data_IF_264701393171
#
_entry.id   IF_264701393171
#
_cell.length_a   1.000
_cell.length_b   1.000
_cell.length_c   1.000
_cell.angle_alpha   90.00
_cell.angle_beta   90.00
_cell.angle_gamma   90.00
#
_symmetry.space_group_name_H-M   'P 1'
#
loop_
_entity.id
_entity.type
_entity.pdbx_description
1 polymer ?
#
# COMPACT_ATOMS: atom_id res chain seq x y z
N UNK A 1 42.17 22.91 55.91
CA UNK A 1 42.87 22.03 56.77
C UNK A 1 41.72 20.68 56.36
N UNK A 2 41.95 19.81 55.87
CA UNK A 2 40.97 18.60 55.09
C UNK A 2 40.94 17.72 56.59
N UNK A 3 39.99 17.09 55.94
CA UNK A 3 39.54 15.17 56.68
C UNK A 3 38.41 15.06 56.09
N UNK A 4 38.92 14.14 54.52
CA UNK A 4 38.60 12.98 54.36
C UNK A 4 37.60 12.21 54.18
N UNK A 5 36.78 11.75 53.08
CA UNK A 5 36.37 11.05 52.76
C UNK A 5 36.65 9.42 53.48
N UNK A 6 35.09 8.68 53.44
CA UNK A 6 35.23 7.27 53.76
C UNK A 6 33.77 6.86 53.12
N UNK A 7 34.16 6.21 52.29
CA UNK A 7 33.06 5.65 51.28
C UNK A 7 32.30 4.16 52.08
N UNK A 8 30.84 3.58 51.98
CA UNK A 8 30.77 2.45 51.93
C UNK A 8 28.99 2.16 51.25
N UNK A 9 29.03 2.10 50.33
CA UNK A 9 28.85 0.56 49.59
C UNK A 9 27.08 -0.05 49.97
N UNK A 10 26.20 0.23 49.35
CA UNK A 10 25.00 -0.56 49.10
C UNK A 10 24.71 -0.95 47.70
N UNK A 11 25.15 -1.60 46.64
CA UNK A 11 24.68 -1.70 45.19
C UNK A 11 23.19 -1.60 44.69
N UNK A 12 23.02 -1.46 43.50
CA UNK A 12 22.36 -1.52 42.90
C UNK A 12 22.74 -2.64 42.13
N UNK A 13 22.33 -3.75 42.55
CA UNK A 13 22.59 -4.97 42.23
C UNK A 13 20.84 -5.48 41.59
N UNK A 14 20.14 -4.96 41.11
CA UNK A 14 18.49 -5.18 40.67
C UNK A 14 18.25 -4.46 39.08
N UNK A 15 18.26 -5.23 38.31
CA UNK A 15 17.41 -4.84 37.28
C UNK A 15 18.90 -4.91 36.01
N UNK A 16 19.68 -6.25 36.17
CA UNK A 16 20.20 -5.91 34.74
C UNK A 16 19.13 -7.29 33.58
N UNK A 17 18.05 -6.20 33.59
CA UNK A 17 16.73 -6.18 32.48
C UNK A 17 17.87 -6.11 31.19
N UNK A 18 17.96 -7.69 30.63
CA UNK A 18 18.14 -7.50 29.08
C UNK A 18 17.19 -6.74 28.32
N UNK A 19 17.49 -5.85 28.16
CA UNK A 19 16.86 -4.69 27.24
C UNK A 19 17.65 -4.86 25.77
N UNK A 20 17.93 -6.14 25.06
CA UNK A 20 18.50 -6.09 23.77
C UNK A 20 18.34 -4.45 23.57
N UNK A 21 19.79 -3.84 23.36
CA UNK A 21 19.01 -2.57 22.37
C UNK A 21 18.89 -2.85 21.23
N UNK A 22 17.72 -1.98 21.12
CA UNK A 22 17.01 -1.90 19.55
C UNK A 22 18.29 -1.80 18.57
N UNK A 23 18.65 -2.82 18.01
CA UNK A 23 19.72 -2.89 16.95
C UNK A 23 19.36 -2.12 15.62
N UNK A 24 20.42 -0.63 16.27
CA UNK A 24 20.40 0.39 15.39
C UNK A 24 20.45 0.00 14.15
N UNK A 25 19.67 -0.34 12.67
CA UNK A 25 19.60 -0.65 11.80
C UNK A 25 20.57 0.03 11.08
N UNK A 26 21.32 0.24 10.22
CA UNK A 26 22.30 0.75 9.74
C UNK A 26 21.27 2.03 9.09
N UNK A 27 21.72 3.34 8.99
CA UNK A 27 21.01 3.85 7.71
C UNK A 27 20.99 3.62 6.10
N UNK A 28 21.83 2.24 5.76
CA UNK A 28 22.14 1.78 4.38
C UNK A 28 20.81 1.29 4.44
N UNK A 29 20.42 0.26 5.69
CA UNK A 29 19.44 -0.87 5.33
C UNK A 29 17.77 -0.68 5.62
N UNK A 30 17.59 0.84 6.77
CA UNK A 30 16.70 2.08 6.61
C UNK A 30 16.42 2.28 4.97
N UNK A 31 17.18 2.72 4.21
CA UNK A 31 17.03 3.12 2.53
C UNK A 31 16.38 2.02 2.22
N UNK A 32 17.36 1.15 1.74
CA UNK A 32 17.17 0.04 1.66
C UNK A 32 15.00 -0.70 1.77
N UNK A 33 15.35 -0.76 2.65
CA UNK A 33 13.38 -0.84 3.22
C UNK A 33 12.67 -0.15 2.61
N UNK A 34 12.95 1.43 3.11
CA UNK A 34 11.82 2.56 2.38
C UNK A 34 11.91 2.17 0.82
N UNK A 35 12.91 1.74 0.06
CA UNK A 35 12.49 1.54 -1.19
C UNK A 35 12.16 0.61 -2.23
N UNK A 36 12.28 -0.69 -0.82
CA UNK A 36 11.30 -1.63 -0.51
C UNK A 36 9.68 -1.75 -0.66
N UNK A 37 9.64 -0.50 0.11
CA UNK A 37 7.87 -0.39 0.19
C UNK A 37 7.50 0.45 -0.82
N UNK A 38 8.09 1.52 -1.32
CA UNK A 38 7.95 2.45 -2.72
C UNK A 38 7.49 1.36 -3.33
N UNK A 39 8.65 0.62 -4.19
CA UNK A 39 8.46 -0.63 -5.20
C UNK A 39 7.14 -1.54 -4.85
N UNK A 40 6.68 -1.57 -3.70
CA UNK A 40 6.12 -2.33 -3.43
C UNK A 40 4.27 -1.51 -4.10
N UNK A 41 4.23 -0.50 -3.11
CA UNK A 41 3.25 0.49 -3.42
C UNK A 41 2.74 0.81 -4.93
N UNK A 42 4.03 1.07 -5.92
CA UNK A 42 4.41 1.36 -7.20
C UNK A 42 3.31 -0.02 -7.86
N UNK A 43 3.75 -1.35 -7.52
CA UNK A 43 2.75 -2.44 -7.92
C UNK A 43 1.76 -2.50 -7.65
N UNK A 44 1.41 -2.14 -6.48
CA UNK A 44 -0.10 -2.20 -6.54
C UNK A 44 -0.62 -1.36 -7.20
N UNK A 45 -0.78 -0.21 -7.44
CA UNK A 45 -0.81 1.06 -8.50
C UNK A 45 -1.07 0.95 -9.71
N UNK A 46 0.12 -0.10 -10.40
CA UNK A 46 -0.01 -0.68 -11.59
C UNK A 46 -1.18 -1.21 -11.39
N UNK A 47 -1.11 -2.13 -10.92
CA UNK A 47 -2.61 -3.43 -11.08
C UNK A 47 -4.01 -3.05 -10.57
N UNK A 48 -3.71 -1.64 -10.06
CA UNK A 48 -5.01 -1.17 -10.31
C UNK A 48 -5.71 -0.29 -11.55
N UNK A 49 -4.90 -0.25 -12.87
CA UNK A 49 -5.32 0.16 -13.89
C UNK A 49 -5.64 -0.46 -14.59
N UNK A 50 -7.00 -0.82 -15.27
CA UNK A 50 -7.82 -1.26 -16.01
C UNK A 50 -6.94 -1.76 -17.22
N UNK A 51 -6.73 -3.20 -17.75
CA UNK A 51 -6.65 -3.30 -19.10
C UNK A 51 -7.77 -3.86 -20.15
N UNK A 52 -7.50 -3.59 -21.00
CA UNK A 52 -8.67 -3.28 -22.12
C UNK A 52 -8.20 -3.83 -23.41
N UNK A 53 -9.16 -5.08 -24.47
CA UNK A 53 -8.55 -5.72 -25.42
C UNK A 53 -8.74 -4.76 -26.22
N UNK A 54 -8.85 -5.26 -28.05
CA UNK A 54 -8.25 -3.75 -29.08
C UNK A 54 -9.89 -3.74 -29.39
N UNK A 55 -9.91 -2.62 -29.98
CA UNK A 55 -11.24 -2.17 -30.06
C UNK A 55 -11.87 -3.16 -31.14
N UNK A 56 -13.28 -3.11 -31.00
CA UNK A 56 -14.05 -3.98 -32.47
C UNK A 56 -15.13 -2.86 -32.84
N UNK A 57 -14.71 -2.41 -34.12
CA UNK A 57 -15.81 -1.65 -34.71
C UNK A 57 -17.11 -2.74 -35.27
N UNK A 58 -18.34 -1.70 -35.01
CA UNK A 58 -19.51 -2.56 -35.24
C UNK A 58 -20.07 -2.17 -36.73
N UNK A 59 -21.38 -2.57 -37.06
CA UNK A 59 -21.77 -2.39 -38.24
C UNK A 59 -22.44 -1.03 -38.51
N UNK A 60 -22.59 -0.44 -37.27
CA UNK A 60 -23.44 0.92 -37.20
C UNK A 60 -22.50 2.13 -37.16
N UNK A 61 -21.15 1.75 -37.21
CA UNK A 61 -20.16 2.47 -36.90
C UNK A 61 -19.35 2.56 -35.43
N UNK A 62 -20.23 2.12 -34.61
CA UNK A 62 -19.74 2.38 -32.83
C UNK A 62 -18.71 1.37 -32.23
N UNK A 63 -17.86 1.68 -31.65
CA UNK A 63 -16.53 1.11 -31.02
C UNK A 63 -16.66 0.21 -29.18
N UNK A 64 -16.84 -1.21 -29.31
CA UNK A 64 -16.44 -1.97 -28.35
C UNK A 64 -15.05 -1.78 -28.08
N UNK A 65 -15.22 -1.42 -26.82
CA UNK A 65 -13.44 -1.49 -25.90
C UNK A 65 -13.91 -2.37 -24.41
N UNK A 66 -13.50 -3.79 -24.77
CA UNK A 66 -13.71 -4.84 -23.29
C UNK A 66 -12.79 -4.69 -22.51
N UNK A 67 -13.11 -5.00 -21.27
CA UNK A 67 -11.69 -5.08 -20.40
C UNK A 67 -11.53 -6.86 -20.44
N UNK A 68 -9.91 -6.89 -20.35
CA UNK A 68 -9.60 -8.22 -20.18
C UNK A 68 -9.65 -8.73 -19.08
N UNK A 69 -10.07 -7.85 -18.03
CA UNK A 69 -9.91 -8.97 -16.78
C UNK A 69 -11.43 -7.90 -15.67
N UNK A 70 -12.76 -8.27 -16.30
CA UNK A 70 -13.50 -7.54 -15.48
C UNK A 70 -13.85 -8.17 -14.26
N UNK A 71 -14.06 -6.72 -12.96
CA UNK A 71 -14.11 -7.12 -11.81
C UNK A 71 -15.49 -7.85 -11.15
N UNK A 72 -15.60 -8.97 -10.79
CA UNK A 72 -16.57 -9.77 -10.82
C UNK A 72 -18.02 -9.33 -10.24
N UNK A 73 -17.87 -8.12 -9.13
CA UNK A 73 -18.59 -7.39 -8.60
C UNK A 73 -19.98 -6.37 -8.99
N UNK A 74 -19.31 -6.25 -10.83
CA UNK A 74 -20.45 -5.17 -11.62
C UNK A 74 -21.04 -6.29 -11.79
N UNK A 75 -22.85 -6.01 -11.47
CA UNK A 75 -23.75 -6.46 -12.49
C UNK A 75 -23.34 -5.72 -14.01
N UNK A 76 -23.71 -6.87 -15.04
CA UNK A 76 -23.82 -6.71 -16.22
C UNK A 76 -24.70 -5.33 -16.41
N UNK A 77 -24.80 -4.64 -16.99
CA UNK A 77 -25.77 -3.52 -17.40
C UNK A 77 -26.53 -4.33 -17.87
N UNK A 78 -28.03 -5.00 -17.80
CA UNK A 78 -29.07 -5.95 -18.09
C UNK A 78 -29.22 -4.56 -19.41
N UNK A 79 -29.52 -5.59 -20.55
CA UNK A 79 -29.79 -4.92 -21.91
C UNK A 79 -31.24 -4.23 -21.76
N UNK A 80 -30.56 -2.23 -22.05
CA UNK A 80 -31.94 -1.55 -21.41
C UNK A 80 -32.96 -2.13 -22.61
N UNK A 81 -33.87 -2.25 -21.91
CA UNK A 81 -35.39 -2.01 -23.15
C UNK A 81 -35.23 -0.53 -22.99
N UNK A 82 -34.59 -0.19 -24.47
CA UNK A 82 -34.86 1.64 -24.88
C UNK A 82 -36.65 1.59 -24.67
N UNK A 83 -36.35 2.71 -23.51
CA UNK A 83 -37.88 3.44 -23.77
C UNK A 83 -37.61 5.03 -24.11
N UNK A 84 -38.01 5.10 -25.31
CA UNK A 84 -37.42 6.47 -26.08
C UNK A 84 -37.92 7.72 -25.22
N UNK A 85 -38.48 7.38 -24.54
CA UNK A 85 -39.27 8.85 -23.77
C UNK A 85 -39.23 9.70 -22.64
N UNK A 86 -37.94 9.68 -22.20
CA UNK A 86 -37.38 10.42 -21.15
C UNK A 86 -36.47 11.43 -21.20
N UNK A 87 -36.13 12.37 -21.92
CA UNK A 87 -35.84 13.71 -21.78
C UNK A 87 -35.51 14.35 -20.41
N UNK A 88 -35.02 14.71 -19.69
CA UNK A 88 -35.29 15.15 -18.65
C UNK A 88 -34.37 16.14 -18.62
N UNK A 89 -36.08 17.25 -18.72
CA UNK A 89 -35.84 18.89 -18.47
C UNK A 89 -34.88 19.35 -17.05
#
# INVERSE_FOLDING_TARGET
MAIIMAAMISSPAVLANSHKAPETETPREMIEEATRQILKAFEIMLKAIPQYAAPEILDNGDIIIRRKHPKKDKPSPKPGNGDPTKTKT
#
